data_IF_481703034303
#
_entry.id   IF_481703034303
#
_cell.length_a   1.000
_cell.length_b   1.000
_cell.length_c   1.000
_cell.angle_alpha   90.00
_cell.angle_beta   90.00
_cell.angle_gamma   90.00
#
_symmetry.space_group_name_H-M   'P 1'
#
loop_
_entity.id
_entity.type
_entity.pdbx_description
1 polymer ?
#
# COMPACT_ATOMS: atom_id res chain seq x y z
N UNK A 1 4.54 -9.80 -18.42
CA UNK A 1 5.29 -10.15 -17.67
C UNK A 1 5.41 -11.38 -17.23
N UNK A 2 7.13 -11.90 -16.76
CA UNK A 2 7.33 -13.07 -16.31
C UNK A 2 6.18 -13.57 -15.58
N UNK A 3 6.16 -15.09 -15.01
CA UNK A 3 5.56 -15.67 -14.21
C UNK A 3 6.01 -15.47 -12.94
N UNK A 4 7.31 -15.71 -12.75
CA UNK A 4 8.37 -15.23 -11.63
C UNK A 4 8.66 -14.13 -11.51
N UNK A 5 7.96 -13.14 -12.05
CA UNK A 5 8.30 -11.36 -11.77
C UNK A 5 7.78 -11.31 -10.26
N UNK A 6 9.75 -10.51 -9.84
CA UNK A 6 9.70 -10.01 -8.60
C UNK A 6 8.95 -8.66 -8.37
N UNK A 7 7.62 -8.68 -7.49
CA UNK A 7 7.07 -7.49 -7.02
C UNK A 7 7.36 -7.03 -5.98
N UNK A 8 8.71 -7.61 -4.85
CA UNK A 8 9.17 -6.58 -4.07
C UNK A 8 8.33 -7.63 -2.80
N UNK A 9 7.01 -7.46 -2.14
CA UNK A 9 6.02 -7.55 -0.85
C UNK A 9 6.15 -9.83 -1.52
N UNK A 10 5.66 -9.25 -2.81
CA UNK A 10 5.07 -10.88 -3.53
C UNK A 10 5.98 -11.39 -4.23
N UNK A 11 6.01 -12.79 -4.80
CA UNK A 11 6.73 -13.28 -5.88
C UNK A 11 5.56 -14.08 -7.27
N UNK A 12 5.66 -13.20 -8.64
CA UNK A 12 4.91 -13.78 -9.74
C UNK A 12 3.44 -13.04 -9.93
N UNK A 13 3.10 -13.01 -11.12
CA UNK A 13 2.49 -12.20 -11.22
C UNK A 13 1.20 -12.22 -10.71
N UNK A 14 0.59 -13.68 -10.61
CA UNK A 14 -0.51 -13.83 -9.72
C UNK A 14 -0.62 -13.25 -8.67
N UNK A 15 0.51 -13.46 -7.69
CA UNK A 15 0.63 -12.97 -6.52
C UNK A 15 0.46 -11.21 -6.00
N UNK A 16 1.05 -10.94 -6.99
CA UNK A 16 0.73 -8.91 -7.54
C UNK A 16 -0.63 -9.09 -7.66
N UNK A 17 -1.46 -9.72 -9.04
CA UNK A 17 -2.75 -9.21 -8.97
C UNK A 17 -3.21 -9.73 -7.61
N UNK A 18 -3.35 -10.74 -6.83
CA UNK A 18 -4.13 -10.96 -6.07
C UNK A 18 -3.76 -9.60 -4.77
N UNK A 19 -2.45 -8.96 -4.94
CA UNK A 19 -2.31 -8.01 -3.76
C UNK A 19 -2.88 -7.37 -3.54
N UNK A 20 -3.20 -6.83 -5.07
CA UNK A 20 -4.14 -5.45 -5.71
C UNK A 20 -5.36 -5.87 -5.14
N UNK A 21 -5.80 -6.68 -5.92
CA UNK A 21 -7.30 -7.31 -5.30
C UNK A 21 -8.09 -7.54 -3.41
N UNK A 22 -6.90 -7.49 -2.80
CA UNK A 22 -6.96 -7.40 -1.56
C UNK A 22 -6.77 -5.61 -1.37
N UNK A 23 -6.20 -5.38 -1.56
CA UNK A 23 -5.58 -3.73 -1.44
C UNK A 23 -6.46 -2.43 -1.55
N UNK A 24 -7.32 -2.77 -3.02
CA UNK A 24 -8.85 -2.54 -3.12
C UNK A 24 -9.68 -3.21 -2.17
N UNK A 25 -9.67 -3.74 -0.92
CA UNK A 25 -11.17 -4.23 -0.09
C UNK A 25 -10.33 -3.66 0.84
N UNK A 26 -9.38 -3.36 1.37
CA UNK A 26 -9.30 -2.35 2.52
C UNK A 26 -9.15 -1.00 2.17
N UNK A 27 -8.83 -0.71 1.32
CA UNK A 27 -9.25 1.19 0.64
C UNK A 27 -10.30 1.33 -0.44
N UNK A 28 -10.81 2.14 -0.47
CA UNK A 28 -11.72 2.95 -1.50
C UNK A 28 -11.42 3.75 -2.10
N UNK A 29 -11.76 4.43 -3.57
CA UNK A 29 -11.53 4.78 -3.97
C UNK A 29 -10.13 5.15 -4.78
N UNK A 30 -9.22 3.95 -4.60
CA UNK A 30 -7.94 3.55 -5.17
C UNK A 30 -7.54 4.62 -6.14
N UNK A 31 -6.77 6.06 -6.41
CA UNK A 31 -6.57 6.01 -7.75
C UNK A 31 -4.76 5.88 -7.92
N UNK A 32 -4.06 5.91 -8.78
CA UNK A 32 -2.56 5.89 -9.23
C UNK A 32 -2.76 6.93 -10.68
N UNK A 33 -1.68 7.84 -10.56
CA UNK A 33 -2.13 8.87 -11.49
C UNK A 33 -0.67 8.57 -11.67
N UNK A 34 0.15 8.67 -13.11
CA UNK A 34 1.29 9.14 -14.18
C UNK A 34 1.88 10.34 -13.49
N UNK A 35 3.00 10.89 -13.06
CA UNK A 35 3.11 11.85 -13.15
C UNK A 35 4.76 12.36 -14.21
N UNK A 36 5.18 11.43 -13.79
CA UNK A 36 6.55 11.02 -15.01
C UNK A 36 7.31 10.28 -14.82
N UNK A 37 7.79 9.96 -16.01
CA UNK A 37 8.85 8.54 -16.24
C UNK A 37 10.07 8.49 -16.81
N UNK A 38 10.74 7.71 -15.98
CA UNK A 38 12.32 8.41 -16.45
C UNK A 38 13.31 6.97 -16.36
N UNK A 39 13.88 6.65 -17.84
CA UNK A 39 14.84 5.79 -18.06
C UNK A 39 16.12 5.44 -17.01
N UNK A 40 15.94 5.15 -15.89
CA UNK A 40 17.30 4.86 -15.05
C UNK A 40 18.20 4.08 -15.80
N UNK A 41 18.14 2.69 -16.60
CA UNK A 41 19.50 2.66 -17.79
C UNK A 41 18.02 1.73 -18.92
N UNK A 42 19.25 0.89 -19.25
CA UNK A 42 18.56 0.60 -20.99
C UNK A 42 17.17 -0.88 -20.75
N UNK A 43 17.57 -1.30 -19.54
CA UNK A 43 16.54 -1.79 -18.80
C UNK A 43 15.40 -1.50 -17.75
N UNK A 44 15.52 -0.58 -17.42
CA UNK A 44 14.82 -0.10 -16.25
C UNK A 44 14.53 1.23 -16.09
N UNK A 45 13.07 1.27 -15.47
CA UNK A 45 12.27 2.72 -15.75
C UNK A 45 11.54 2.91 -14.32
N UNK A 46 11.86 4.10 -14.01
CA UNK A 46 10.86 4.58 -12.67
C UNK A 46 9.82 5.59 -13.02
N UNK A 47 8.73 4.91 -12.61
CA UNK A 47 7.40 6.26 -13.01
C UNK A 47 7.04 6.83 -11.38
N UNK A 48 7.12 7.93 -11.28
CA UNK A 48 7.03 8.75 -10.39
C UNK A 48 5.56 8.85 -11.09
N UNK A 49 4.65 8.86 -9.10
CA UNK A 49 3.07 8.42 -9.55
C UNK A 49 2.81 9.42 -7.86
N UNK A 50 1.21 9.59 -8.06
CA UNK A 50 0.30 10.06 -7.77
C UNK A 50 -0.64 9.05 -7.12
N UNK A 51 -0.49 8.43 -5.56
CA UNK A 51 -1.23 7.35 -5.15
C UNK A 51 -2.66 8.31 -3.70
N UNK A 52 -4.15 7.85 -4.50
CA UNK A 52 -4.81 8.51 -3.37
C UNK A 52 -5.85 7.44 -2.89
N UNK A 53 -6.02 6.97 -1.73
CA UNK A 53 -6.64 5.94 -0.90
C UNK A 53 -7.66 6.74 -0.23
N UNK A 54 -8.96 6.35 -0.24
CA UNK A 54 -10.04 6.80 0.85
C UNK A 54 -10.00 5.64 1.76
N UNK A 55 -9.54 5.92 3.27
CA UNK A 55 -10.14 4.96 4.89
C UNK A 55 -10.99 4.62 4.80
N UNK A 56 -11.16 3.40 5.44
CA UNK A 56 -13.23 3.13 5.27
C UNK A 56 -13.30 2.31 6.83
N UNK A 57 -14.21 1.92 7.75
CA UNK A 57 -14.19 0.95 8.44
C UNK A 57 -13.64 -0.26 8.36
N UNK A 58 -13.46 -0.69 7.61
CA UNK A 58 -12.79 -2.43 6.68
C UNK A 58 -10.83 -1.57 7.13
N UNK A 59 -10.45 -0.79 6.49
CA UNK A 59 -8.94 -0.34 7.01
C UNK A 59 -8.69 0.13 8.44
N UNK A 60 -9.73 0.22 9.09
CA UNK A 60 -9.08 0.40 10.73
C UNK A 60 -9.78 -0.97 11.32
N UNK A 61 -10.19 -1.73 10.83
CA UNK A 61 -10.69 -3.17 11.53
C UNK A 61 -10.11 -3.50 12.84
N UNK A 62 -8.49 -3.06 12.64
CA UNK A 62 -7.59 -3.76 13.70
C UNK A 62 -7.39 -2.66 14.58
N UNK A 63 -7.44 -1.26 14.61
CA UNK A 63 -7.13 -0.36 15.36
C UNK A 63 -7.87 -0.39 16.86
N UNK A 64 -8.84 -0.93 17.00
CA UNK A 64 -10.26 -0.95 17.70
C UNK A 64 -9.81 -2.09 18.80
N UNK A 65 -8.76 -2.93 19.67
CA UNK A 65 -9.11 -4.10 19.97
C UNK A 65 -8.09 -4.67 21.08
N UNK A 66 -7.02 -3.93 21.45
CA UNK A 66 -5.88 -4.20 22.21
C UNK A 66 -5.81 -3.29 22.66
N UNK A 67 -5.53 -3.51 24.23
CA UNK A 67 -4.68 -2.49 24.83
C UNK A 67 -5.39 -1.93 26.45
N UNK A 68 -4.61 -1.06 26.74
CA UNK A 68 -5.51 -0.36 28.33
C UNK A 68 -6.46 0.47 28.16
N UNK A 69 -7.66 1.05 28.48
CA UNK A 69 -9.00 1.73 28.55
C UNK A 69 -8.37 2.81 27.82
N UNK A 70 -7.07 3.30 28.29
CA UNK A 70 -6.32 5.10 27.43
C UNK A 70 -5.91 4.70 26.09
N UNK A 71 -5.64 3.60 25.97
CA UNK A 71 -5.21 2.95 24.31
C UNK A 71 -6.14 3.05 23.80
N UNK A 72 -7.38 1.92 24.26
CA UNK A 72 -8.65 2.16 23.69
C UNK A 72 -9.22 3.27 23.32
N UNK A 73 -9.13 4.13 23.85
CA UNK A 73 -9.37 5.44 23.35
C UNK A 73 -9.19 6.36 22.62
N UNK A 74 -7.97 6.51 22.88
CA UNK A 74 -6.79 7.20 21.92
C UNK A 74 -7.12 6.37 20.70
N UNK A 75 -7.06 5.01 20.65
CA UNK A 75 -7.38 4.44 19.10
C UNK A 75 -8.47 4.89 18.71
N UNK A 76 -9.79 5.41 19.40
CA UNK A 76 -10.98 5.37 18.52
C UNK A 76 -10.92 6.63 17.98
N UNK A 77 -10.11 8.16 19.17
CA UNK A 77 -10.03 8.71 18.75
C UNK A 77 -9.88 9.02 17.23
N UNK A 78 -7.93 8.43 16.95
CA UNK A 78 -7.69 8.24 16.08
C UNK A 78 -8.53 7.98 14.81
N UNK A 79 -9.06 6.48 15.28
CA UNK A 79 -10.18 5.61 14.41
C UNK A 79 -11.26 7.27 13.92
N UNK A 80 -11.80 8.09 14.46
CA UNK A 80 -12.63 8.89 13.85
C UNK A 80 -12.09 9.75 13.30
N UNK A 81 -10.70 10.19 13.35
CA UNK A 81 -10.11 11.19 12.69
C UNK A 81 -9.93 10.87 11.24
N UNK A 82 -9.56 9.18 11.08
CA UNK A 82 -9.23 8.90 10.18
C UNK A 82 -10.22 8.33 8.77
N UNK A 83 -11.01 8.24 9.76
CA UNK A 83 -12.16 7.48 8.56
C UNK A 83 -13.28 8.22 8.16
N UNK A 84 -13.57 8.01 6.46
CA UNK A 84 -13.12 8.47 5.30
C UNK A 84 -12.34 9.74 4.83
N UNK A 85 -11.18 10.05 5.23
CA UNK A 85 -9.95 10.00 4.72
C UNK A 85 -9.68 10.30 3.31
N UNK A 86 -9.60 11.13 2.83
CA UNK A 86 -8.58 10.43 1.64
C UNK A 86 -7.14 11.01 1.42
N UNK A 87 -5.98 9.98 1.59
CA UNK A 87 -5.02 10.30 1.64
C UNK A 87 -4.64 10.19 0.34
N UNK A 88 -3.60 11.21 -0.15
CA UNK A 88 -3.01 11.06 -1.16
C UNK A 88 -1.54 11.61 -1.02
N UNK A 89 -0.72 10.48 -1.53
CA UNK A 89 0.92 9.76 -1.26
C UNK A 89 1.48 10.15 -2.36
N UNK A 90 2.47 10.44 -2.69
CA UNK A 90 3.92 10.89 -3.64
C UNK A 90 4.36 9.42 -3.65
N UNK A 91 4.22 8.28 -4.98
CA UNK A 91 4.85 6.96 -4.86
C UNK A 91 5.90 7.03 -6.30
N UNK A 92 6.38 5.54 -6.65
CA UNK A 92 6.98 5.37 -7.51
C UNK A 92 6.49 3.88 -7.93
N UNK A 93 6.96 3.86 -9.09
CA UNK A 93 6.71 2.41 -9.34
C UNK A 93 8.07 1.73 -10.37
N UNK A 94 9.26 0.98 -9.60
CA UNK A 94 10.30 0.82 -10.65
C UNK A 94 9.83 -0.54 -11.77
N UNK A 95 9.94 -0.48 -12.86
CA UNK A 95 9.99 -1.62 -13.72
C UNK A 95 11.14 -2.10 -14.45
N UNK A 96 11.72 -3.29 -14.49
CA UNK A 96 12.90 -3.83 -14.94
C UNK A 96 12.30 -4.82 -15.46
N UNK A 97 12.99 -4.99 -16.98
CA UNK A 97 12.88 -5.97 -18.19
C UNK A 97 14.36 -7.14 -18.19
N UNK A 98 14.01 -8.25 -19.07
CA UNK A 98 14.68 -8.96 -19.20
C UNK A 98 15.15 -9.03 -20.49
N UNK A 99 16.28 -8.36 -21.49
CA UNK A 99 16.44 -8.04 -22.64
C UNK A 99 16.70 -9.78 -23.91
N UNK A 100 16.41 -10.71 -22.96
CA UNK A 100 16.50 -11.86 -23.79
C UNK A 100 15.17 -12.00 -24.02
N UNK A 101 14.23 -11.87 -22.82
CA UNK A 101 12.55 -12.38 -22.81
C UNK A 101 11.80 -11.70 -23.57
N UNK A 102 12.03 -9.54 -23.44
CA UNK A 102 11.77 -8.81 -23.55
C UNK A 102 10.52 -8.76 -22.35
N UNK A 103 10.21 -9.56 -21.57
CA UNK A 103 9.34 -9.32 -20.51
C UNK A 103 9.88 -8.75 -19.38
N UNK A 104 9.11 -7.95 -18.55
CA UNK A 104 9.14 -7.26 -17.51
C UNK A 104 9.14 -8.21 -16.65
N UNK A 105 10.43 -8.53 -15.60
CA UNK A 105 10.83 -9.24 -14.69
C UNK A 105 10.97 -8.32 -12.96
N UNK A 106 10.68 -7.78 -13.33
CA UNK A 106 11.00 -6.91 -11.84
C UNK A 106 9.73 -5.71 -11.78
N UNK A 107 8.50 -5.88 -10.63
CA UNK A 107 7.87 -4.18 -10.28
C UNK A 107 7.88 -4.09 -8.96
N UNK A 108 8.59 -3.04 -8.47
CA UNK A 108 8.41 -2.75 -7.32
C UNK A 108 8.23 -1.13 -7.06
N UNK A 109 6.98 -1.31 -5.81
CA UNK A 109 5.80 -0.05 -6.01
C UNK A 109 6.18 0.15 -4.43
N UNK A 110 6.51 1.37 -4.32
CA UNK A 110 6.63 2.59 -2.92
C UNK A 110 5.27 3.59 -2.74
N UNK A 111 5.23 3.82 -1.96
CA UNK A 111 4.22 5.46 -1.58
C UNK A 111 4.60 5.68 0.15
N UNK A 112 4.63 6.98 0.20
CA UNK A 112 4.95 7.62 1.27
C UNK A 112 3.30 8.13 2.01
N UNK A 113 2.98 6.94 3.06
CA UNK A 113 1.68 6.79 4.02
C UNK A 113 2.15 8.00 4.96
N UNK A 114 3.19 7.88 5.07
CA UNK A 114 3.54 8.93 6.36
C UNK A 114 3.74 9.93 6.48
N UNK A 115 3.90 11.08 5.32
CA UNK A 115 3.38 12.63 5.29
C UNK A 115 2.28 12.85 5.22
N UNK A 116 1.04 12.07 4.72
CA UNK A 116 -0.12 12.64 4.77
C UNK A 116 -0.89 12.33 5.73
N UNK A 117 -0.52 10.99 6.81
CA UNK A 117 -0.58 10.89 8.31
C UNK A 117 -0.18 11.63 9.09
N UNK A 118 0.59 11.89 8.84
CA UNK A 118 1.55 13.02 9.56
C UNK A 118 0.75 14.66 9.89
N UNK A 119 0.72 14.52 8.29
CA UNK A 119 -0.22 16.07 8.57
C UNK A 119 -1.69 16.27 8.62
N UNK A 120 -2.30 14.69 8.85
CA UNK A 120 -3.76 14.75 9.47
C UNK A 120 -3.57 14.95 10.68
N UNK A 121 -2.85 13.97 11.72
CA UNK A 121 -2.56 13.81 12.92
C UNK A 121 -1.97 14.72 13.55
N UNK A 122 -1.05 15.34 13.35
CA UNK A 122 0.16 16.51 13.76
C UNK A 122 0.98 16.01 14.67
N UNK A 123 1.23 14.46 14.84
CA UNK A 123 2.16 14.25 15.78
C UNK A 123 2.89 12.57 15.30
N UNK A 124 3.86 12.04 15.28
CA UNK A 124 4.30 11.10 14.49
C UNK A 124 4.17 10.20 15.89
N UNK A 125 4.07 10.38 17.13
CA UNK A 125 3.56 9.01 17.70
C UNK A 125 1.92 8.62 17.32
N UNK A 126 1.17 9.47 17.23
CA UNK A 126 -0.26 8.67 16.46
C UNK A 126 0.33 8.01 15.22
N UNK A 127 1.06 8.47 14.57
CA UNK A 127 1.50 7.97 12.66
C UNK A 127 1.69 6.65 13.25
N UNK A 128 2.66 6.50 14.31
CA UNK A 128 3.50 5.09 14.67
C UNK A 128 2.47 4.25 15.43
N UNK A 129 1.42 4.83 15.95
CA UNK A 129 0.22 3.85 16.51
C UNK A 129 -0.54 3.50 14.98
N UNK A 130 -0.82 3.97 14.52
CA UNK A 130 -1.64 3.95 12.97
C UNK A 130 -1.68 2.78 12.24
N UNK A 131 0.23 2.62 11.98
CA UNK A 131 1.24 1.97 11.26
C UNK A 131 1.11 0.50 12.02
N UNK A 132 1.60 0.77 13.18
CA UNK A 132 1.99 -0.36 14.50
C UNK A 132 1.00 -1.76 13.54
N UNK A 133 -0.19 -1.40 13.70
CA UNK A 133 -1.17 -2.73 13.22
C UNK A 133 -1.95 -2.85 12.49
N UNK A 134 -1.40 -1.63 11.43
CA UNK A 134 -2.22 -2.13 9.92
C UNK A 134 -1.45 -2.73 9.35
N UNK A 135 -2.47 -2.96 8.02
CA UNK A 135 -2.34 -4.22 7.19
C UNK A 135 -1.43 -3.82 5.81
N UNK A 136 -0.91 -2.51 6.10
CA UNK A 136 0.03 -1.89 5.24
C UNK A 136 1.46 -0.99 5.53
N UNK A 137 2.04 -1.33 5.21
CA UNK A 137 3.81 -0.74 5.92
C UNK A 137 3.37 0.93 5.42
N UNK A 138 4.31 1.79 6.06
CA UNK A 138 4.89 3.08 5.51
C UNK A 138 5.07 3.37 4.00
N UNK A 139 5.02 2.35 3.28
CA UNK A 139 5.55 2.19 1.93
C UNK A 139 4.46 2.30 1.15
N UNK A 140 3.30 2.50 2.06
CA UNK A 140 1.99 1.27 1.40
C UNK A 140 1.17 0.17 0.65
N UNK A 141 2.63 -0.55 0.93
CA UNK A 141 2.76 -2.33 0.59
C UNK A 141 2.11 -2.64 1.51
N UNK A 142 1.12 -3.88 1.20
CA UNK A 142 0.20 -4.72 2.03
C UNK A 142 1.27 -5.42 2.54
N UNK A 143 1.07 -5.80 4.11
CA UNK A 143 1.94 -6.89 4.97
C UNK A 143 1.29 -8.33 4.42
N UNK A 144 2.56 -8.89 4.35
CA UNK A 144 1.96 -10.32 4.10
C UNK A 144 1.44 -11.14 5.91
N UNK A 145 0.04 -11.52 5.26
CA UNK A 145 -0.85 -12.26 6.49
C UNK A 145 -2.07 -12.90 5.70
N UNK A 146 -2.60 -13.80 6.41
CA UNK A 146 -3.94 -14.82 6.54
C UNK A 146 -4.56 -14.27 5.14
N UNK A 147 -4.91 -13.38 5.21
CA UNK A 147 -5.92 -12.58 4.51
C UNK A 147 -5.76 -12.13 3.32
N UNK A 148 -4.91 -12.30 2.78
CA UNK A 148 -4.23 -12.56 1.28
C UNK A 148 -4.36 -14.01 0.79
N UNK A 149 -5.13 -15.04 0.97
CA UNK A 149 -5.28 -16.57 0.84
C UNK A 149 -6.77 -16.44 0.46
N UNK A 150 -7.69 -15.40 1.37
CA UNK A 150 -9.09 -15.70 1.23
C UNK A 150 -9.36 -15.23 -0.41
N UNK A 151 -8.48 -14.89 -1.48
CA UNK A 151 -9.08 -14.11 -2.28
C UNK A 151 -8.81 -14.99 -3.44
N UNK A 152 -9.85 -15.70 -4.28
CA UNK A 152 -9.98 -16.25 -5.66
C UNK A 152 -9.27 -15.36 -6.42
N UNK A 153 -8.14 -16.03 -7.29
CA UNK A 153 -7.72 -15.92 -8.71
C UNK A 153 -8.76 -16.59 -9.70
N UNK A 154 -9.49 -14.79 -10.02
CA UNK A 154 -10.37 -14.98 -11.02
C UNK A 154 -9.21 -14.40 -12.17
N UNK A 155 -8.87 -15.90 -12.63
CA UNK A 155 -8.32 -16.19 -14.07
C UNK A 155 -9.56 -16.10 -15.19
#
# INVERSE_FOLDING_TARGET
MAPDLDAGTVLGFEALARNWGVFTKFFRDVRVQLDSVEHTTAHSVVARTTISVTITEVTLRRHSCSGSPDQQERGRHIAAKLLGQRLVMCGSVSFTWDSSTDQVVGLISQADMVSPLLQLMGNIEDVSNVLSNARVTPECNLVIGEYMLGYPLYC
#
